data_IF_553286956119
#
_entry.id   IF_553286956119
#
_cell.length_a   1.000
_cell.length_b   1.000
_cell.length_c   1.000
_cell.angle_alpha   90.00
_cell.angle_beta   90.00
_cell.angle_gamma   90.00
#
_symmetry.space_group_name_H-M   'P 1'
#
loop_
_entity.id
_entity.type
_entity.pdbx_description
1 polymer ?
#
# COMPACT_ATOMS: atom_id res chain seq x y z
N UNK A 1 -15.06 -26.57 -28.87
CA UNK A 1 -13.77 -25.72 -28.46
C UNK A 1 -12.93 -26.60 -29.51
N UNK A 2 -12.69 -26.31 -30.84
CA UNK A 2 -11.56 -26.91 -31.80
C UNK A 2 -10.63 -27.66 -30.98
N UNK A 3 -10.74 -28.56 -30.59
CA UNK A 3 -9.24 -29.00 -30.19
C UNK A 3 -8.52 -29.32 -31.70
N UNK A 4 -7.23 -28.07 -31.85
CA UNK A 4 -6.55 -28.93 -32.53
C UNK A 4 -6.14 -29.73 -32.53
N UNK A 5 -5.49 -30.56 -33.56
CA UNK A 5 -4.71 -31.86 -33.54
C UNK A 5 -3.31 -31.27 -32.86
N UNK A 6 -2.86 -32.43 -31.71
CA UNK A 6 -1.96 -31.93 -31.41
C UNK A 6 -0.61 -32.53 -32.43
N UNK A 7 0.80 -31.56 -32.46
CA UNK A 7 1.61 -31.79 -33.21
C UNK A 7 2.80 -32.63 -33.12
N UNK A 8 2.92 -33.68 -33.35
CA UNK A 8 3.98 -34.40 -32.95
C UNK A 8 5.23 -35.21 -34.25
N UNK A 9 6.11 -34.57 -33.62
CA UNK A 9 7.44 -34.71 -34.30
C UNK A 9 8.20 -36.32 -34.09
N UNK A 10 7.95 -37.13 -35.22
CA UNK A 10 8.83 -38.15 -34.98
C UNK A 10 10.39 -38.62 -35.45
N UNK A 11 11.66 -38.77 -34.98
CA UNK A 11 12.56 -38.95 -35.18
C UNK A 11 13.30 -39.95 -34.87
N UNK A 12 14.03 -40.71 -36.24
CA UNK A 12 14.66 -41.79 -36.00
C UNK A 12 14.99 -42.02 -37.56
N UNK A 13 16.02 -42.75 -37.33
CA UNK A 13 16.77 -43.29 -38.59
C UNK A 13 16.13 -44.67 -39.35
N UNK A 14 15.88 -45.30 -38.28
CA UNK A 14 15.47 -46.64 -38.77
C UNK A 14 14.03 -46.62 -39.71
N UNK A 15 13.72 -46.36 -40.75
CA UNK A 15 12.39 -45.98 -41.71
C UNK A 15 11.05 -47.32 -41.31
N UNK A 16 11.13 -48.07 -41.15
CA UNK A 16 10.39 -49.07 -40.82
C UNK A 16 10.07 -48.32 -39.30
N UNK A 17 10.46 -48.48 -37.94
CA UNK A 17 10.16 -47.94 -36.86
C UNK A 17 9.70 -46.12 -37.29
N UNK A 18 10.31 -45.80 -38.18
CA UNK A 18 9.55 -44.56 -37.82
C UNK A 18 8.22 -44.01 -39.26
N UNK A 19 8.08 -45.36 -39.61
CA UNK A 19 6.87 -45.43 -40.53
C UNK A 19 5.49 -45.66 -39.39
N UNK A 20 5.76 -46.82 -38.72
CA UNK A 20 5.22 -48.02 -37.92
C UNK A 20 4.78 -46.84 -36.53
N UNK A 21 5.82 -46.04 -35.90
CA UNK A 21 5.41 -45.28 -34.48
C UNK A 21 4.22 -43.98 -35.27
N UNK A 22 4.64 -43.84 -36.49
CA UNK A 22 4.12 -42.36 -37.11
C UNK A 22 2.35 -43.00 -37.41
N UNK A 23 2.77 -43.83 -38.11
CA UNK A 23 1.11 -44.15 -38.72
C UNK A 23 0.31 -44.63 -37.28
N UNK A 24 1.15 -45.18 -35.95
CA UNK A 24 0.03 -45.18 -34.84
C UNK A 24 -0.61 -43.93 -34.04
N UNK A 25 0.49 -43.38 -34.32
CA UNK A 25 0.09 -42.06 -33.52
C UNK A 25 -1.04 -41.29 -34.68
N UNK A 26 -1.18 -40.99 -36.01
CA UNK A 26 -1.91 -41.05 -36.81
C UNK A 26 -3.29 -41.28 -36.54
N UNK A 27 -2.84 -42.67 -36.36
CA UNK A 27 -4.87 -43.99 -35.82
C UNK A 27 -5.09 -42.86 -34.66
N UNK A 28 -4.23 -42.59 -33.72
CA UNK A 28 -4.47 -42.26 -32.22
C UNK A 28 -4.88 -40.83 -32.23
N UNK A 29 -5.27 -40.22 -33.45
CA UNK A 29 -5.78 -38.91 -33.52
C UNK A 29 -4.30 -37.32 -33.22
N UNK A 30 -3.31 -37.56 -33.92
CA UNK A 30 -2.20 -36.88 -33.57
C UNK A 30 -1.97 -36.13 -35.19
N UNK A 31 -1.47 -35.05 -35.27
CA UNK A 31 -0.92 -34.36 -36.73
C UNK A 31 0.70 -35.10 -36.58
N UNK A 32 1.13 -36.03 -37.63
CA UNK A 32 2.57 -36.42 -37.18
C UNK A 32 3.63 -36.11 -38.44
N UNK A 33 4.42 -35.39 -38.08
CA UNK A 33 5.25 -35.39 -39.10
C UNK A 33 7.01 -36.24 -39.08
N UNK A 34 7.53 -36.97 -40.05
CA UNK A 34 8.68 -37.31 -39.37
C UNK A 34 10.16 -36.96 -39.86
N UNK A 35 11.04 -37.05 -39.49
CA UNK A 35 12.09 -37.04 -40.30
C UNK A 35 13.09 -38.14 -39.48
N UNK A 36 13.99 -38.86 -40.73
CA UNK A 36 14.79 -39.36 -40.83
C UNK A 36 16.79 -39.18 -40.15
N UNK A 37 16.68 -37.84 -39.68
CA UNK A 37 17.97 -37.57 -39.42
C UNK A 37 17.71 -36.17 -38.30
N UNK A 38 18.66 -35.79 -37.69
CA UNK A 38 18.45 -34.44 -36.69
C UNK A 38 18.53 -33.31 -37.12
N UNK A 39 19.28 -33.11 -38.21
CA UNK A 39 18.69 -31.55 -39.51
C UNK A 39 17.44 -31.89 -39.92
N UNK A 40 17.02 -32.43 -40.62
CA UNK A 40 15.76 -32.40 -40.78
C UNK A 40 14.71 -32.14 -39.60
N UNK A 41 14.72 -32.93 -38.30
CA UNK A 41 14.50 -32.73 -37.16
C UNK A 41 14.22 -31.13 -36.66
N UNK A 42 15.32 -30.56 -36.85
CA UNK A 42 15.87 -29.00 -36.60
C UNK A 42 14.54 -28.25 -37.18
N UNK A 43 15.04 -28.55 -38.92
CA UNK A 43 14.28 -28.10 -39.72
C UNK A 43 12.62 -28.10 -39.68
N UNK A 44 12.51 -29.12 -39.49
CA UNK A 44 10.86 -29.60 -39.34
C UNK A 44 10.09 -28.91 -38.04
N UNK A 45 11.20 -28.31 -36.69
CA UNK A 45 11.06 -27.62 -35.61
C UNK A 45 10.91 -26.59 -35.70
N UNK A 46 11.78 -25.57 -36.90
CA UNK A 46 11.60 -24.21 -36.68
C UNK A 46 10.56 -23.80 -37.48
N UNK A 47 9.94 -24.43 -38.52
CA UNK A 47 8.79 -24.65 -39.65
C UNK A 47 7.60 -24.83 -39.02
N UNK A 48 7.95 -25.66 -38.55
CA UNK A 48 6.22 -26.54 -38.48
C UNK A 48 5.63 -26.29 -36.96
N UNK A 49 7.06 -26.29 -35.97
CA UNK A 49 6.36 -25.91 -34.60
C UNK A 49 5.73 -27.08 -33.74
N UNK A 50 6.22 -28.19 -33.54
CA UNK A 50 5.46 -29.44 -32.75
C UNK A 50 5.00 -29.10 -31.29
N UNK A 51 4.30 -30.03 -30.75
CA UNK A 51 3.76 -29.97 -29.77
C UNK A 51 4.35 -30.84 -29.06
N UNK A 52 5.09 -31.70 -29.68
CA UNK A 52 5.75 -33.33 -28.70
C UNK A 52 6.78 -33.38 -30.08
N UNK A 53 8.19 -33.73 -29.65
CA UNK A 53 9.19 -34.74 -30.81
C UNK A 53 9.18 -35.88 -29.61
N UNK A 54 9.44 -36.60 -30.37
CA UNK A 54 9.62 -38.56 -30.05
C UNK A 54 11.04 -38.70 -31.03
N UNK A 55 12.18 -38.36 -30.53
CA UNK A 55 13.57 -38.49 -31.01
C UNK A 55 14.44 -39.63 -30.60
N UNK A 56 15.11 -40.42 -31.41
CA UNK A 56 16.03 -41.61 -31.58
C UNK A 56 16.95 -40.84 -31.17
N UNK A 57 17.87 -41.65 -29.84
CA UNK A 57 19.43 -40.79 -29.77
C UNK A 57 20.53 -41.35 -30.48
N UNK A 58 20.39 -42.23 -31.71
CA UNK A 58 21.79 -42.83 -32.03
C UNK A 58 21.65 -42.54 -33.71
N UNK A 59 21.38 -41.58 -34.70
CA UNK A 59 21.02 -41.27 -35.78
C UNK A 59 22.10 -41.33 -36.34
N UNK A 60 22.48 -41.31 -37.60
CA UNK A 60 23.59 -40.69 -38.21
C UNK A 60 23.50 -39.25 -38.56
N UNK A 61 25.00 -38.26 -39.05
CA UNK A 61 25.21 -37.01 -39.47
C UNK A 61 25.32 -36.22 -38.09
N UNK A 62 23.76 -36.37 -37.22
CA UNK A 62 23.74 -35.48 -36.12
C UNK A 62 22.64 -36.27 -35.14
N UNK A 63 23.17 -36.75 -33.92
CA UNK A 63 22.60 -37.52 -32.59
C UNK A 63 21.07 -36.64 -32.24
N UNK A 64 21.03 -37.47 -31.81
CA UNK A 64 19.57 -37.14 -30.76
C UNK A 64 19.84 -36.30 -29.36
N UNK A 65 20.98 -36.24 -29.11
CA UNK A 65 21.65 -35.48 -27.73
C UNK A 65 22.10 -33.90 -28.36
N UNK A 66 22.77 -34.12 -29.65
CA UNK A 66 22.26 -33.13 -30.26
C UNK A 66 21.54 -31.97 -30.30
N UNK A 67 20.76 -32.84 -31.22
CA UNK A 67 19.39 -32.58 -31.70
C UNK A 67 18.44 -31.90 -30.09
N UNK A 68 18.47 -32.69 -29.09
CA UNK A 68 18.27 -32.31 -28.64
C UNK A 68 18.43 -30.85 -27.31
N UNK A 69 19.93 -30.98 -27.55
CA UNK A 69 20.45 -29.97 -26.71
C UNK A 69 20.03 -28.26 -27.56
N UNK A 70 19.73 -28.13 -29.07
CA UNK A 70 19.51 -27.18 -29.84
C UNK A 70 18.36 -26.54 -29.64
N UNK A 71 17.10 -28.00 -29.85
CA UNK A 71 15.80 -27.56 -29.06
C UNK A 71 16.01 -26.93 -27.70
N UNK A 72 16.58 -27.44 -26.79
CA UNK A 72 16.58 -26.46 -25.83
C UNK A 72 17.38 -25.00 -25.68
N UNK A 73 18.14 -24.85 -26.05
CA UNK A 73 18.35 -22.90 -26.30
C UNK A 73 17.37 -22.24 -27.05
N UNK A 74 16.61 -23.37 -27.54
CA UNK A 74 15.49 -21.95 -28.18
C UNK A 74 14.43 -22.16 -27.31
N UNK A 75 13.68 -23.53 -26.76
CA UNK A 75 12.56 -23.85 -25.72
C UNK A 75 12.87 -24.71 -24.86
N UNK A 76 12.68 -24.50 -24.13
CA UNK A 76 12.85 -25.79 -22.26
C UNK A 76 10.77 -25.82 -22.70
N UNK A 77 10.04 -25.64 -23.39
CA UNK A 77 8.48 -25.43 -22.77
C UNK A 77 8.13 -26.77 -23.77
N UNK A 78 8.81 -27.12 -25.06
CA UNK A 78 8.47 -28.34 -25.80
C UNK A 78 8.64 -29.82 -25.06
N UNK A 79 7.80 -30.43 -24.68
CA UNK A 79 8.26 -31.95 -24.58
C UNK A 79 8.82 -32.65 -25.35
N UNK A 80 10.30 -33.70 -25.03
CA UNK A 80 11.08 -34.04 -26.06
C UNK A 80 11.02 -35.32 -24.89
N UNK A 81 10.61 -35.94 -25.49
CA UNK A 81 10.97 -37.89 -25.31
C UNK A 81 11.63 -38.30 -26.15
N UNK A 82 12.70 -39.11 -25.11
CA UNK A 82 13.89 -39.68 -26.02
C UNK A 82 13.63 -41.19 -25.96
N UNK A 83 13.78 -41.80 -27.28
CA UNK A 83 13.72 -43.05 -27.53
C UNK A 83 15.12 -43.69 -27.46
N UNK A 84 15.40 -44.67 -26.90
CA UNK A 84 17.12 -45.16 -26.45
C UNK A 84 17.31 -46.81 -26.83
N UNK A 85 18.40 -47.48 -27.75
CA UNK A 85 18.31 -48.67 -27.97
C UNK A 85 19.66 -48.99 -26.72
N UNK A 86 19.96 -48.32 -25.50
CA UNK A 86 21.27 -48.66 -24.51
C UNK A 86 20.44 -48.46 -23.85
N UNK A 87 19.99 -50.01 -23.04
CA UNK A 87 19.77 -50.39 -21.98
C UNK A 87 20.83 -49.46 -20.72
N UNK A 88 21.71 -48.80 -20.70
CA UNK A 88 22.56 -48.36 -19.99
C UNK A 88 21.43 -47.16 -18.98
N UNK A 89 21.64 -47.00 -17.84
CA UNK A 89 21.25 -45.84 -16.73
C UNK A 89 22.01 -45.02 -16.84
N UNK A 90 23.43 -44.79 -17.40
CA UNK A 90 24.23 -43.63 -18.10
C UNK A 90 23.53 -42.43 -18.69
N UNK A 91 23.11 -43.36 -19.83
CA UNK A 91 22.37 -42.85 -20.86
C UNK A 91 21.13 -41.81 -20.89
N UNK A 92 20.33 -42.53 -19.94
CA UNK A 92 19.10 -42.54 -19.55
C UNK A 92 19.25 -41.30 -18.61
N UNK A 93 20.18 -40.75 -17.76
CA UNK A 93 20.28 -40.17 -16.79
C UNK A 93 20.84 -38.52 -17.32
N UNK A 94 22.13 -39.13 -18.69
CA UNK A 94 22.40 -38.17 -18.96
C UNK A 94 21.24 -37.22 -19.74
N UNK A 95 20.49 -37.47 -20.52
CA UNK A 95 19.28 -37.35 -21.22
C UNK A 95 18.32 -36.28 -20.87
N UNK A 96 18.04 -37.25 -19.28
CA UNK A 96 16.99 -36.16 -18.71
C UNK A 96 18.08 -35.05 -18.38
N UNK A 97 19.18 -35.01 -18.18
CA UNK A 97 20.16 -33.42 -17.62
C UNK A 97 19.90 -33.04 -18.70
N UNK A 98 20.01 -33.46 -19.54
CA UNK A 98 19.69 -32.36 -21.20
C UNK A 98 18.15 -31.54 -21.37
N UNK A 99 17.80 -32.17 -20.53
CA UNK A 99 15.96 -31.66 -20.56
C UNK A 99 15.40 -32.36 -21.78
N UNK A 100 15.17 -34.07 -21.47
CA UNK A 100 14.31 -34.57 -21.65
C UNK A 100 13.41 -34.76 -21.08
N UNK A 101 11.71 -34.99 -20.98
CA UNK A 101 10.62 -34.65 -20.05
C UNK A 101 10.61 -36.15 -19.92
N UNK A 102 11.10 -37.67 -20.59
CA UNK A 102 10.67 -39.03 -20.46
C UNK A 102 11.54 -39.79 -21.55
N UNK A 103 11.64 -40.97 -21.24
CA UNK A 103 12.60 -41.82 -22.11
C UNK A 103 12.28 -43.41 -22.12
N UNK A 104 12.39 -44.23 -23.19
CA UNK A 104 11.59 -45.18 -24.12
C UNK A 104 12.71 -46.05 -24.26
N UNK A 105 12.81 -47.11 -23.88
CA UNK A 105 14.12 -48.37 -24.35
C UNK A 105 13.21 -49.07 -25.61
N UNK A 106 14.08 -48.47 -26.46
CA UNK A 106 14.15 -50.16 -27.95
C UNK A 106 14.87 -51.12 -27.33
N UNK A 107 13.88 -52.59 -28.08
CA UNK A 107 13.23 -52.25 -28.94
C UNK A 107 11.83 -52.15 -28.40
N UNK A 108 10.80 -51.78 -29.06
CA UNK A 108 9.51 -50.80 -27.95
C UNK A 108 8.82 -52.01 -29.15
N UNK A 109 8.25 -52.96 -28.29
CA UNK A 109 7.60 -54.27 -28.50
C UNK A 109 6.35 -53.79 -27.85
N UNK A 110 6.12 -53.01 -27.69
CA UNK A 110 4.61 -52.58 -27.38
C UNK A 110 4.20 -51.42 -27.71
N UNK A 111 3.52 -50.85 -29.10
CA UNK A 111 2.99 -49.30 -28.85
C UNK A 111 2.43 -48.82 -27.55
N UNK A 112 2.00 -49.39 -26.84
CA UNK A 112 0.97 -48.68 -25.76
C UNK A 112 1.79 -47.87 -24.59
N UNK A 113 3.40 -48.40 -24.53
CA UNK A 113 4.32 -47.54 -24.31
C UNK A 113 4.45 -46.42 -24.48
N UNK A 114 4.38 -46.12 -25.78
CA UNK A 114 4.46 -44.87 -26.58
C UNK A 114 3.36 -43.59 -26.39
N UNK A 115 2.49 -44.47 -26.59
CA UNK A 115 1.17 -43.84 -26.24
C UNK A 115 0.71 -43.36 -24.97
N UNK A 116 0.87 -44.17 -23.64
CA UNK A 116 1.26 -43.70 -22.59
C UNK A 116 2.28 -42.64 -22.28
N UNK A 117 3.27 -42.44 -22.50
CA UNK A 117 4.60 -41.86 -22.70
C UNK A 117 4.23 -39.84 -23.47
N UNK A 118 3.41 -40.75 -24.81
CA UNK A 118 3.01 -38.64 -25.06
C UNK A 118 1.46 -38.69 -24.70
N UNK A 119 0.50 -39.12 -23.97
CA UNK A 119 0.10 -38.42 -23.06
C UNK A 119 0.21 -38.32 -21.50
N UNK A 120 1.10 -38.41 -20.78
CA UNK A 120 1.81 -38.25 -19.71
C UNK A 120 2.33 -36.73 -19.91
N UNK A 121 3.54 -36.69 -21.44
CA UNK A 121 3.73 -35.59 -21.57
C UNK A 121 2.95 -34.50 -22.19
N UNK A 122 1.76 -35.16 -22.79
CA UNK A 122 0.57 -33.36 -23.01
C UNK A 122 -0.07 -33.25 -21.92
N UNK A 123 -0.36 -34.13 -21.22
CA UNK A 123 -0.89 -33.87 -19.94
C UNK A 123 -0.13 -32.58 -18.84
N UNK A 124 0.60 -33.27 -18.90
CA UNK A 124 1.80 -31.91 -18.00
C UNK A 124 1.98 -30.54 -18.68
N UNK A 125 2.24 -30.71 -20.10
CA UNK A 125 2.58 -29.58 -20.89
C UNK A 125 1.38 -28.81 -20.25
N UNK A 126 -0.15 -29.26 -20.78
CA UNK A 126 -1.42 -28.23 -20.71
C UNK A 126 -1.78 -27.85 -19.13
N UNK A 127 -1.18 -29.04 -17.83
CA UNK A 127 -1.24 -28.46 -16.77
C UNK A 127 -0.25 -27.25 -16.28
N UNK A 128 0.80 -27.06 -17.15
CA UNK A 128 1.74 -26.05 -16.84
C UNK A 128 1.16 -24.63 -17.53
N UNK A 129 0.75 -25.06 -18.94
CA UNK A 129 -0.23 -23.93 -19.46
C UNK A 129 -1.06 -23.04 -18.75
N UNK A 130 -1.85 -24.10 -18.25
CA UNK A 130 -3.36 -23.87 -17.37
C UNK A 130 -2.75 -23.20 -16.23
N UNK A 131 -1.37 -23.60 -15.47
CA UNK A 131 -1.18 -22.97 -14.06
C UNK A 131 -0.29 -21.03 -14.91
N UNK A 132 0.26 -21.21 -15.72
CA UNK A 132 0.60 -19.75 -16.07
C UNK A 132 -0.88 -19.29 -16.38
N UNK A 133 -1.72 -19.83 -16.85
CA UNK A 133 -2.55 -18.47 -17.25
C UNK A 133 -3.46 -18.15 -16.28
N UNK A 134 -3.55 -19.15 -14.69
CA UNK A 134 -4.01 -19.06 -13.70
C UNK A 134 -3.55 -17.61 -13.06
N UNK A 135 -1.56 -17.90 -13.17
CA UNK A 135 -1.03 -17.23 -12.41
C UNK A 135 -1.48 -15.84 -12.76
N UNK A 136 -1.13 -15.65 -14.28
CA UNK A 136 -1.37 -13.86 -14.54
C UNK A 136 -2.70 -13.64 -14.29
N UNK A 137 -4.01 -14.68 -14.68
CA UNK A 137 -4.96 -13.83 -13.95
C UNK A 137 -5.15 -13.51 -12.74
N UNK A 138 -4.31 -14.20 -11.65
CA UNK A 138 -4.57 -13.71 -10.68
C UNK A 138 -3.92 -12.76 -10.22
N UNK A 139 -2.85 -12.49 -10.64
CA UNK A 139 -1.69 -11.21 -10.84
C UNK A 139 -2.45 -9.70 -11.33
N UNK A 140 -3.08 -10.31 -12.43
CA UNK A 140 -4.07 -9.21 -12.12
C UNK A 140 -5.27 -8.11 -11.67
N UNK A 141 -5.81 -9.73 -11.30
CA UNK A 141 -7.42 -9.76 -10.08
C UNK A 141 -6.49 -8.96 -9.00
N UNK A 142 -5.62 -9.20 -8.50
CA UNK A 142 -4.78 -8.89 -7.18
C UNK A 142 -4.38 -7.13 -7.62
N UNK A 143 -3.73 -7.25 -8.43
CA UNK A 143 -4.02 -5.50 -8.75
C UNK A 143 -4.74 -4.70 -9.41
N UNK A 144 -6.19 -5.02 -9.73
CA UNK A 144 -7.22 -4.10 -9.76
C UNK A 144 -7.54 -4.53 -8.20
N UNK A 145 -8.06 -5.34 -7.43
CA UNK A 145 -8.45 -5.36 -6.10
C UNK A 145 -7.49 -4.37 -5.42
N UNK A 146 -6.21 -4.46 -5.35
CA UNK A 146 -5.28 -3.52 -4.98
C UNK A 146 -5.60 -1.79 -4.74
N UNK A 147 -6.26 -1.79 -6.56
CA UNK A 147 -6.42 -0.09 -6.49
C UNK A 147 -7.84 0.03 -6.13
N UNK A 148 -8.52 -1.05 -6.39
CA UNK A 148 -10.03 -0.70 -5.78
C UNK A 148 -10.06 0.09 -4.35
N UNK A 149 -9.07 -1.12 -3.40
CA UNK A 149 -9.06 -0.98 -2.15
C UNK A 149 -8.41 0.78 -1.99
N UNK A 150 -7.26 1.02 -2.53
CA UNK A 150 -6.92 2.57 -2.40
C UNK A 150 -7.37 3.77 -2.76
N UNK A 151 -8.57 3.32 -3.55
CA UNK A 151 -9.31 4.27 -3.79
C UNK A 151 -10.40 4.34 -3.07
N UNK A 152 -11.13 3.45 -2.62
CA UNK A 152 -12.27 3.06 -1.54
C UNK A 152 -11.67 3.68 -0.49
N UNK A 153 -9.75 3.82 0.22
CA UNK A 153 -9.67 4.08 1.54
C UNK A 153 -9.10 5.50 1.59
N UNK A 154 -8.52 5.94 0.31
CA UNK A 154 -9.09 7.59 0.26
C UNK A 154 -10.11 8.36 0.39
N UNK A 155 -10.70 7.41 0.00
CA UNK A 155 -12.42 7.53 -0.27
C UNK A 155 -13.27 8.34 1.73
N UNK A 156 -12.96 7.00 2.19
CA UNK A 156 -13.02 7.32 3.27
C UNK A 156 -12.32 8.06 4.07
N UNK A 157 -11.10 8.22 3.99
CA UNK A 157 -10.46 9.30 4.82
C UNK A 157 -10.72 10.63 4.37
N UNK A 158 -11.33 10.72 3.32
CA UNK A 158 -11.81 12.33 2.75
C UNK A 158 -13.16 12.19 3.16
N UNK A 159 -13.90 11.33 4.02
CA UNK A 159 -15.27 11.29 4.10
C UNK A 159 -15.16 11.75 5.75
N UNK A 160 -14.45 11.22 6.29
CA UNK A 160 -13.75 11.54 7.80
C UNK A 160 -13.21 12.69 7.78
N UNK A 161 -12.21 13.89 6.98
CA UNK A 161 -12.10 15.09 7.54
C UNK A 161 -12.93 15.94 6.81
N UNK A 162 -13.95 15.39 6.10
CA UNK A 162 -15.19 15.99 5.69
C UNK A 162 -16.27 16.49 6.93
N UNK A 163 -16.49 15.58 7.77
CA UNK A 163 -17.44 15.20 8.83
C UNK A 163 -16.86 15.65 10.15
N UNK A 164 -15.17 15.58 10.38
CA UNK A 164 -14.68 16.23 11.34
C UNK A 164 -14.76 17.94 11.12
N UNK A 165 -14.59 18.55 10.00
CA UNK A 165 -15.08 20.11 9.48
C UNK A 165 -16.31 20.22 9.45
N UNK A 166 -17.28 19.50 9.47
CA UNK A 166 -18.59 19.41 9.62
C UNK A 166 -18.96 19.61 10.66
N UNK A 167 -18.31 19.07 12.49
CA UNK A 167 -18.46 18.75 13.81
C UNK A 167 -17.76 20.38 14.03
N UNK A 168 -16.65 20.45 13.38
CA UNK A 168 -16.06 21.28 14.10
C UNK A 168 -16.87 22.55 13.72
N UNK A 169 -17.25 22.77 12.44
CA UNK A 169 -18.33 23.67 11.97
C UNK A 169 -19.55 24.27 12.75
N UNK A 170 -20.29 23.01 13.43
CA UNK A 170 -21.28 22.86 14.14
C UNK A 170 -21.16 23.35 15.86
N UNK A 171 -20.19 22.93 16.35
CA UNK A 171 -19.64 23.18 17.56
C UNK A 171 -19.13 24.77 17.41
N UNK A 172 -18.51 25.58 16.36
CA UNK A 172 -18.20 27.27 16.12
C UNK A 172 -19.53 27.53 16.55
N UNK A 173 -20.66 27.25 15.62
CA UNK A 173 -22.12 28.02 15.43
C UNK A 173 -23.02 27.69 16.80
N UNK A 174 -22.45 26.85 18.17
CA UNK A 174 -22.37 27.46 19.31
C UNK A 174 -22.01 28.49 20.22
N UNK A 175 -20.17 28.69 19.85
CA UNK A 175 -19.60 29.89 20.22
C UNK A 175 -19.39 30.53 18.72
N UNK A 176 -20.13 31.83 19.08
CA UNK A 176 -19.91 32.93 18.52
C UNK A 176 -18.67 33.50 17.97
N UNK A 177 -17.90 33.42 18.81
CA UNK A 177 -16.60 34.02 18.98
C UNK A 177 -15.48 32.76 18.20
N UNK A 178 -15.79 31.96 17.98
CA UNK A 178 -14.80 30.62 17.52
C UNK A 178 -14.54 30.62 16.08
N UNK A 179 -15.36 31.55 14.94
CA UNK A 179 -15.89 31.05 13.37
C UNK A 179 -14.31 31.19 12.96
N UNK A 180 -13.78 29.87 12.39
CA UNK A 180 -12.23 29.40 11.66
C UNK A 180 -11.70 29.36 12.62
N UNK A 181 -11.77 29.48 14.12
CA UNK A 181 -10.71 29.51 15.07
C UNK A 181 -10.41 28.18 14.73
N UNK A 182 -11.33 27.42 15.27
CA UNK A 182 -10.50 25.23 15.24
C UNK A 182 -9.58 25.05 13.97
N UNK A 183 -10.08 25.92 12.65
CA UNK A 183 -9.35 25.69 11.34
C UNK A 183 -7.88 26.40 11.50
N UNK A 184 -7.62 27.74 11.85
CA UNK A 184 -6.52 28.54 12.40
C UNK A 184 -5.97 27.46 13.30
N UNK A 185 -6.09 27.22 14.38
CA UNK A 185 -5.73 26.57 15.60
C UNK A 185 -4.63 25.19 15.11
N UNK A 186 -5.53 24.69 14.17
CA UNK A 186 -5.68 23.45 13.61
C UNK A 186 -4.16 23.64 12.43
N UNK A 187 -4.29 24.88 11.78
CA UNK A 187 -3.51 24.68 10.49
C UNK A 187 -1.81 25.31 11.27
N UNK A 188 -2.12 26.57 12.03
CA UNK A 188 -0.85 26.59 13.20
C UNK A 188 0.13 25.50 13.87
N UNK A 189 -0.91 24.69 14.31
CA UNK A 189 -0.64 23.59 15.07
C UNK A 189 0.55 22.36 14.05
N UNK A 190 -0.37 22.35 12.88
CA UNK A 190 0.47 21.49 11.98
C UNK A 190 1.52 22.35 11.33
N UNK A 191 1.48 23.64 10.99
CA UNK A 191 2.90 24.33 10.80
C UNK A 191 3.99 24.22 11.83
N UNK A 192 3.56 24.02 12.96
CA UNK A 192 4.80 23.79 14.51
C UNK A 192 4.99 22.98 14.10
N UNK A 193 4.42 21.82 13.99
CA UNK A 193 4.54 20.40 13.81
C UNK A 193 5.77 20.16 12.96
N UNK A 194 5.49 20.67 11.51
CA UNK A 194 6.69 20.18 10.50
C UNK A 194 7.77 20.89 10.77
N UNK A 195 7.62 22.35 11.41
CA UNK A 195 8.93 23.04 11.72
C UNK A 195 9.87 21.97 12.74
N UNK A 196 8.77 21.31 13.50
CA UNK A 196 10.01 20.48 14.87
C UNK A 196 10.31 19.21 13.85
N UNK A 197 10.01 18.78 12.92
CA UNK A 197 10.13 17.68 11.95
C UNK A 197 9.33 16.39 12.38
N UNK A 198 8.25 16.46 12.83
CA UNK A 198 7.22 15.25 13.24
C UNK A 198 6.89 14.55 11.97
N UNK A 199 6.87 13.29 11.87
CA UNK A 199 5.97 12.51 10.66
C UNK A 199 4.84 13.20 10.07
N UNK A 200 4.92 12.55 9.08
CA UNK A 200 3.35 12.74 8.61
C UNK A 200 2.01 12.31 8.98
N UNK A 201 2.15 11.39 9.49
CA UNK A 201 0.59 10.39 10.59
C UNK A 201 0.63 11.42 11.28
N UNK A 202 1.79 11.84 12.58
CA UNK A 202 1.93 12.42 13.67
C UNK A 202 1.23 14.13 13.17
N UNK A 203 1.41 14.75 12.28
CA UNK A 203 0.81 15.64 11.64
C UNK A 203 -0.63 15.66 11.55
N UNK A 204 -0.63 14.75 11.09
CA UNK A 204 -2.44 14.25 10.43
C UNK A 204 -3.29 14.09 11.76
N UNK A 205 -2.62 13.29 13.13
CA UNK A 205 -3.19 13.82 14.26
C UNK A 205 -3.30 15.12 14.19
N UNK A 206 -2.33 15.77 14.94
CA UNK A 206 -2.18 17.23 15.20
C UNK A 206 -3.52 17.82 14.52
N UNK A 207 -3.83 17.85 13.33
CA UNK A 207 -4.58 18.44 12.57
C UNK A 207 -6.39 17.97 12.92
N UNK A 208 -6.45 16.71 12.81
CA UNK A 208 -7.78 16.52 13.10
C UNK A 208 -7.99 16.43 14.75
N UNK A 209 -7.01 16.58 15.69
CA UNK A 209 -7.13 16.65 17.32
C UNK A 209 -7.40 18.67 17.21
N UNK A 210 -6.45 19.36 16.59
CA UNK A 210 -6.79 20.71 16.69
C UNK A 210 -8.20 20.92 15.99
N UNK A 211 -8.90 20.44 15.11
CA UNK A 211 -10.06 20.55 15.04
C UNK A 211 -11.32 20.24 15.71
N UNK A 212 -10.57 19.40 16.47
CA UNK A 212 -11.83 18.76 17.32
C UNK A 212 -11.57 19.05 18.88
N UNK A 213 -10.04 19.54 19.56
CA UNK A 213 -10.07 20.00 20.98
C UNK A 213 -11.02 20.46 21.42
N UNK A 214 -11.78 21.23 20.64
CA UNK A 214 -13.51 22.33 21.86
C UNK A 214 -14.57 21.86 21.39
N UNK A 215 -14.34 20.43 20.76
CA UNK A 215 -16.01 19.73 20.44
C UNK A 215 -16.87 19.95 21.72
N UNK A 216 -16.25 20.07 22.99
CA UNK A 216 -16.85 19.40 24.55
C UNK A 216 -17.75 20.77 24.72
N UNK A 217 -17.34 21.96 24.14
CA UNK A 217 -17.91 23.41 24.24
C UNK A 217 -19.50 23.26 24.00
N UNK A 218 -20.01 22.02 23.40
CA UNK A 218 -21.47 21.87 23.26
C UNK A 218 -22.00 21.30 24.77
N UNK A 219 -21.66 21.43 25.73
CA UNK A 219 -21.85 21.10 27.34
C UNK A 219 -21.86 22.25 27.87
N UNK A 220 -20.97 23.62 27.46
CA UNK A 220 -21.23 25.01 27.90
C UNK A 220 -22.09 25.71 28.13
N UNK A 221 -23.07 26.09 28.97
CA UNK A 221 -24.14 27.20 28.63
C UNK A 221 -23.54 28.47 27.56
N UNK A 222 -24.49 28.62 26.78
CA UNK A 222 -24.23 29.97 25.77
C UNK A 222 -23.80 31.28 26.72
N UNK A 223 -24.57 31.47 27.70
CA UNK A 223 -24.12 32.82 28.49
C UNK A 223 -22.99 32.38 29.46
N UNK A 224 -22.01 31.47 29.47
CA UNK A 224 -20.75 31.51 29.98
C UNK A 224 -19.88 31.70 28.50
N UNK A 225 -20.28 30.87 27.79
CA UNK A 225 -19.34 31.20 26.27
C UNK A 225 -19.18 32.58 26.05
N UNK A 226 -20.15 33.41 25.78
CA UNK A 226 -20.87 34.77 25.14
C UNK A 226 -20.63 35.86 26.52
N UNK A 227 -20.03 35.67 27.45
CA UNK A 227 -20.28 36.38 28.48
C UNK A 227 -18.98 37.99 28.55
N UNK A 228 -19.31 38.43 27.93
CA UNK A 228 -18.26 40.19 27.72
C UNK A 228 -17.91 40.51 28.68
N UNK A 229 -18.10 40.18 30.08
CA UNK A 229 -16.95 40.17 31.44
C UNK A 229 -16.23 39.01 31.72
N UNK A 230 -15.12 38.89 32.24
CA UNK A 230 -14.07 37.81 32.61
C UNK A 230 -15.36 37.17 33.37
N UNK A 231 -15.05 35.61 33.71
CA UNK A 231 -16.14 34.70 34.04
C UNK A 231 -15.48 34.35 35.51
N UNK A 232 -16.35 34.45 36.35
CA UNK A 232 -16.70 34.25 37.82
C UNK A 232 -15.71 32.81 37.74
N UNK A 233 -14.94 32.22 39.02
CA UNK A 233 -14.49 31.29 39.73
C UNK A 233 -15.36 30.27 39.00
N UNK A 234 -16.52 30.09 39.58
CA UNK A 234 -17.34 28.63 39.06
C UNK A 234 -17.74 28.36 37.44
N UNK A 235 -17.88 29.77 37.08
CA UNK A 235 -18.58 29.71 35.63
C UNK A 235 -17.01 29.05 34.62
N UNK A 236 -15.97 29.74 35.20
CA UNK A 236 -14.88 29.24 34.96
C UNK A 236 -14.93 27.32 35.02
N UNK A 237 -15.21 27.06 36.72
CA UNK A 237 -15.04 25.74 36.28
C UNK A 237 -15.85 24.96 35.78
N UNK A 238 -17.37 25.06 34.78
CA UNK A 238 -18.26 25.15 34.16
C UNK A 238 -17.39 24.96 32.42
N UNK A 239 -16.61 25.91 32.04
CA UNK A 239 -15.69 26.35 30.79
C UNK A 239 -14.85 25.23 30.79
N UNK A 240 -14.22 24.90 31.57
CA UNK A 240 -12.87 23.57 32.24
C UNK A 240 -13.60 22.53 31.58
N UNK A 241 -15.00 21.71 31.74
CA UNK A 241 -15.59 20.40 31.58
C UNK A 241 -14.98 20.56 30.03
N UNK A 242 -15.03 21.11 29.56
CA UNK A 242 -15.40 20.96 27.85
C UNK A 242 -14.15 20.20 27.29
N UNK A 243 -12.77 20.09 28.15
CA UNK A 243 -12.21 18.99 28.08
C UNK A 243 -12.48 17.68 27.77
N UNK A 244 -12.72 17.28 29.03
CA UNK A 244 -13.39 16.62 29.71
C UNK A 244 -14.95 15.64 28.91
N UNK A 245 -15.65 16.32 28.33
CA UNK A 245 -16.85 16.16 27.71
C UNK A 245 -16.23 15.77 26.21
N UNK A 246 -15.00 16.75 25.44
CA UNK A 246 -14.65 16.30 24.27
C UNK A 246 -13.76 14.89 24.36
N UNK A 247 -13.28 14.62 25.29
CA UNK A 247 -12.63 13.00 25.10
C UNK A 247 -13.71 12.53 25.76
N UNK A 248 -14.95 12.46 26.28
CA UNK A 248 -16.21 11.68 26.23
C UNK A 248 -16.67 11.49 25.32
N UNK A 249 -17.12 12.21 23.94
CA UNK A 249 -17.32 12.35 22.37
C UNK A 249 -16.93 11.45 21.78
N UNK A 250 -15.67 11.22 22.37
CA UNK A 250 -14.60 11.16 21.12
C UNK A 250 -13.76 9.67 21.56
N UNK A 251 -14.13 9.18 22.94
CA UNK A 251 -13.21 8.15 23.36
C UNK A 251 -13.58 6.59 22.82
N UNK A 252 -14.79 6.62 22.05
CA UNK A 252 -15.03 5.41 21.37
C UNK A 252 -14.98 5.35 19.99
N UNK A 253 -14.64 6.33 19.36
CA UNK A 253 -14.40 6.51 17.91
C UNK A 253 -12.72 6.19 17.63
N UNK A 254 -13.04 5.00 16.77
CA UNK A 254 -11.42 4.12 16.45
C UNK A 254 -10.24 5.21 15.47
N UNK A 255 -10.16 6.23 16.31
CA UNK A 255 -8.95 7.02 15.46
C UNK A 255 -7.84 6.47 15.17
N UNK A 256 -6.72 6.76 14.18
CA UNK A 256 -5.82 5.74 14.23
C UNK A 256 -4.93 6.17 15.26
N UNK A 257 -5.16 7.23 15.65
CA UNK A 257 -4.20 8.20 16.56
C UNK A 257 -5.37 8.44 17.75
N UNK A 258 -4.32 8.78 18.99
CA UNK A 258 -5.02 9.29 20.52
C UNK A 258 -5.47 10.50 20.40
N UNK A 259 -6.81 11.24 19.41
CA UNK A 259 -7.17 11.84 19.03
C UNK A 259 -8.33 12.23 20.52
N UNK A 260 -8.75 11.70 20.61
CA UNK A 260 -9.48 12.11 22.35
C UNK A 260 -8.79 12.71 23.21
N UNK A 261 -7.75 11.79 23.98
CA UNK A 261 -6.24 12.44 24.76
C UNK A 261 -5.68 13.50 24.43
N UNK A 262 -5.33 13.96 22.95
CA UNK A 262 -4.76 14.72 23.03
C UNK A 262 -5.43 15.74 22.83
N UNK A 263 -7.11 16.13 22.72
CA UNK A 263 -7.85 16.86 22.96
C UNK A 263 -8.29 17.05 24.55
N UNK A 264 -8.00 15.67 24.95
CA UNK A 264 -8.02 15.96 26.80
C UNK A 264 -7.33 16.90 27.52
N UNK A 265 -5.94 16.55 26.53
CA UNK A 265 -4.45 17.69 27.77
C UNK A 265 -4.50 19.13 26.74
N UNK A 266 -5.30 19.40 25.77
CA UNK A 266 -4.69 20.39 25.31
C UNK A 266 -4.69 21.84 26.14
N UNK A 267 -5.29 22.03 26.85
CA UNK A 267 -5.14 23.31 28.18
C UNK A 267 -4.00 22.50 29.40
N UNK A 268 -3.89 21.40 29.18
CA UNK A 268 -2.42 20.84 30.53
C UNK A 268 -1.27 21.55 30.42
N UNK A 269 -0.38 22.14 31.55
CA UNK A 269 0.59 22.84 31.45
C UNK A 269 1.97 22.21 32.10
N UNK A 270 3.22 22.31 31.97
CA UNK A 270 3.67 21.68 31.98
C UNK A 270 4.50 21.96 33.62
N UNK A 271 3.92 23.05 33.83
CA UNK A 271 4.09 23.05 35.35
C UNK A 271 2.87 22.15 36.17
N UNK A 272 1.97 21.93 35.46
CA UNK A 272 1.06 21.17 36.28
C UNK A 272 0.22 22.19 36.68
N UNK A 273 -0.11 23.67 36.34
CA UNK A 273 -1.40 24.42 36.86
C UNK A 273 -2.50 24.20 35.34
N UNK A 274 -2.44 23.82 35.03
CA UNK A 274 -3.46 23.10 34.04
C UNK A 274 -4.41 21.87 34.17
N UNK A 275 -5.44 21.86 33.77
CA UNK A 275 -6.52 21.20 33.61
C UNK A 275 -6.97 19.95 32.14
N UNK A 276 -7.42 18.97 32.56
CA UNK A 276 -8.76 18.74 33.65
C UNK A 276 -7.73 17.89 34.90
N UNK A 277 -6.28 16.89 34.38
CA UNK A 277 -6.04 16.49 35.05
C UNK A 277 -4.20 16.94 36.23
N UNK A 278 -3.80 18.40 35.75
CA UNK A 278 -2.70 18.63 36.20
C UNK A 278 -1.27 18.00 35.77
N UNK A 279 -1.45 17.82 34.61
CA UNK A 279 -0.30 16.74 34.18
C UNK A 279 0.59 17.20 34.22
N UNK A 280 2.31 16.99 33.97
CA UNK A 280 3.45 17.41 34.01
C UNK A 280 4.34 17.21 32.85
N UNK A 281 5.14 18.28 32.20
CA UNK A 281 6.27 17.75 31.74
C UNK A 281 6.02 17.00 30.34
N UNK A 282 6.58 15.50 30.52
CA UNK A 282 6.64 14.41 29.41
C UNK A 282 5.25 13.51 30.36
N UNK A 283 4.48 13.83 31.05
CA UNK A 283 3.28 13.31 30.88
C UNK A 283 2.11 13.73 29.95
N UNK A 284 2.53 14.84 29.41
CA UNK A 284 1.77 15.62 28.59
C UNK A 284 2.18 15.39 26.75
N UNK A 285 0.97 14.86 26.53
CA UNK A 285 1.27 14.18 24.63
C UNK A 285 2.07 15.54 23.74
N UNK A 286 2.92 15.36 23.02
CA UNK A 286 3.79 16.56 22.66
C UNK A 286 2.78 17.17 21.01
N UNK A 287 1.56 15.91 20.85
CA UNK A 287 0.42 16.75 20.39
C UNK A 287 -0.17 17.92 20.73
N UNK A 288 -0.49 17.70 21.93
CA UNK A 288 -1.22 18.64 23.33
C UNK A 288 -0.12 19.63 23.56
N UNK A 289 0.71 19.40 24.00
CA UNK A 289 1.75 20.80 23.81
C UNK A 289 1.63 21.45 22.51
N UNK A 290 2.15 21.02 21.49
CA UNK A 290 1.79 21.90 20.20
C UNK A 290 0.55 22.43 20.40
N UNK A 291 -1.00 22.15 20.37
CA UNK A 291 -1.73 22.41 20.14
C UNK A 291 -2.10 23.70 21.22
N UNK A 292 -1.56 22.84 22.27
CA UNK A 292 -1.62 24.68 23.59
C UNK A 292 -1.09 25.36 23.60
N UNK A 293 -0.19 25.79 22.75
CA UNK A 293 0.74 26.39 21.94
C UNK A 293 -0.13 27.60 21.09
N UNK A 294 -0.46 26.51 20.33
CA UNK A 294 -0.98 27.40 19.11
C UNK A 294 -3.00 27.88 19.40
N UNK A 295 -3.31 27.33 20.03
CA UNK A 295 -4.96 27.77 20.77
C UNK A 295 -4.09 29.12 21.48
N UNK A 296 -3.13 29.45 21.83
CA UNK A 296 -3.68 30.32 22.97
C UNK A 296 -2.58 31.43 21.85
N UNK A 297 -1.82 31.34 21.34
CA UNK A 297 -1.35 32.24 20.23
C UNK A 297 -2.18 32.73 19.40
N UNK A 298 -3.21 31.94 18.39
CA UNK A 298 -4.42 31.91 17.78
C UNK A 298 -5.54 33.16 18.53
N UNK A 299 -6.02 32.49 19.52
CA UNK A 299 -6.99 33.43 20.59
C UNK A 299 -6.33 34.61 21.25
N UNK A 300 -5.12 34.94 21.39
CA UNK A 300 -4.68 36.34 21.96
C UNK A 300 -4.43 37.17 20.37
N UNK A 301 -4.47 36.60 19.19
CA UNK A 301 -4.13 37.46 18.03
C UNK A 301 -5.38 37.87 17.35
N UNK A 302 -6.42 36.97 16.96
CA UNK A 302 -7.26 37.04 16.60
C UNK A 302 -8.51 38.06 17.06
N UNK A 303 -9.03 38.95 16.37
CA UNK A 303 -10.58 39.54 16.71
C UNK A 303 -11.61 39.09 17.24
N UNK A 304 -11.88 39.54 18.50
CA UNK A 304 -13.15 38.57 19.21
C UNK A 304 -14.20 40.34 19.10
N UNK A 305 -15.36 40.09 18.69
CA UNK A 305 -16.47 40.98 19.00
C UNK A 305 -16.69 42.42 19.49
N UNK A 306 -15.83 41.83 21.38
CA UNK A 306 -15.96 42.62 22.37
C UNK A 306 -14.15 42.89 22.98
N UNK A 307 -13.27 41.96 22.32
CA UNK A 307 -12.01 42.11 22.56
C UNK A 307 -11.08 42.21 21.69
N UNK A 308 -10.48 43.54 20.90
CA UNK A 308 -10.26 43.71 20.06
C UNK A 308 -8.43 43.05 20.37
N UNK A 309 -7.96 42.34 18.93
CA UNK A 309 -7.08 41.69 19.18
C UNK A 309 -5.95 42.53 20.19
N UNK A 310 -5.36 41.62 20.86
CA UNK A 310 -4.00 42.05 21.66
C UNK A 310 -2.77 42.50 20.90
N UNK A 311 -3.00 41.69 18.97
CA UNK A 311 -1.92 41.90 18.15
C UNK A 311 -0.80 40.68 18.83
N UNK A 312 -0.13 40.05 17.67
CA UNK A 312 0.45 39.05 17.52
C UNK A 312 2.12 39.57 18.45
N UNK A 313 2.72 40.47 18.77
CA UNK A 313 3.27 40.74 19.47
C UNK A 313 2.97 40.39 21.05
N UNK A 314 1.64 40.27 21.39
CA UNK A 314 1.67 40.04 22.82
C UNK A 314 1.44 39.18 22.82
N UNK A 315 0.69 38.27 21.77
CA UNK A 315 0.43 36.70 22.37
C UNK A 315 1.58 36.22 21.78
N UNK A 316 3.06 36.59 21.26
CA UNK A 316 4.18 36.21 21.03
C UNK A 316 4.74 36.87 22.56
N UNK A 317 4.93 37.96 23.28
CA UNK A 317 5.44 37.55 24.58
C UNK A 317 5.02 36.99 25.35
N UNK A 318 3.31 36.46 25.71
CA UNK A 318 3.02 35.61 26.73
C UNK A 318 3.56 34.03 26.61
N UNK A 319 3.50 33.55 25.19
CA UNK A 319 4.36 32.19 25.47
C UNK A 319 5.86 32.11 25.36
N UNK A 320 6.78 33.07 25.18
CA UNK A 320 7.55 33.30 25.47
C UNK A 320 8.34 33.64 26.97
N UNK A 321 7.55 34.63 27.36
CA UNK A 321 7.91 34.83 29.11
C UNK A 321 7.26 33.43 30.20
N UNK A 322 6.34 32.50 29.10
CA UNK A 322 6.33 31.34 29.88
C UNK A 322 6.82 29.80 29.55
N UNK A 323 7.82 30.47 28.50
CA UNK A 323 8.58 29.36 27.98
C UNK A 323 9.13 28.20 28.53
N UNK A 324 9.56 27.17 28.89
CA UNK A 324 9.74 25.90 29.85
C UNK A 324 8.97 26.19 31.11
N UNK A 325 7.92 26.47 31.32
CA UNK A 325 7.65 26.88 32.71
C UNK A 325 5.65 26.19 32.43
N UNK A 326 4.94 26.83 31.60
CA UNK A 326 4.03 26.54 30.82
C UNK A 326 3.80 25.62 29.69
N UNK A 327 4.67 26.15 28.58
CA UNK A 327 4.63 25.55 27.27
C UNK A 327 6.12 25.50 26.90
N UNK A 328 6.12 24.02 26.31
CA UNK A 328 7.14 23.67 25.57
C UNK A 328 7.88 24.15 24.96
N UNK A 329 9.31 24.43 25.24
CA UNK A 329 10.60 25.32 24.46
C UNK A 329 10.48 24.76 23.18
N UNK A 330 10.67 23.35 22.58
CA UNK A 330 10.55 23.53 21.34
C UNK A 330 9.40 24.00 20.38
N UNK A 331 8.21 23.70 20.80
CA UNK A 331 6.83 24.13 20.44
C UNK A 331 6.94 25.71 20.25
N UNK A 332 7.46 26.59 21.22
CA UNK A 332 7.08 27.67 21.78
C UNK A 332 8.24 28.55 20.55
N UNK A 333 9.66 28.13 20.37
CA UNK A 333 11.11 28.27 18.95
C UNK A 333 10.36 28.01 17.53
N UNK A 334 9.26 26.85 17.57
CA UNK A 334 9.15 26.52 16.42
C UNK A 334 7.99 27.65 15.72
N UNK A 335 6.85 27.70 17.07
CA UNK A 335 5.84 28.95 16.65
C UNK A 335 6.21 30.52 15.93
N UNK A 336 7.19 30.59 16.92
CA UNK A 336 7.99 31.81 16.59
C UNK A 336 8.48 31.74 15.03
N UNK A 337 9.97 30.63 14.46
CA UNK A 337 9.85 30.17 13.17
C UNK A 337 8.81 30.29 12.50
N UNK A 338 7.94 29.94 12.24
CA UNK A 338 6.78 29.80 11.50
C UNK A 338 5.83 30.92 11.55
N UNK A 339 5.25 31.96 12.42
CA UNK A 339 4.95 32.92 12.76
C UNK A 339 5.85 34.08 11.68
N UNK A 340 7.43 34.19 12.05
CA UNK A 340 8.26 34.75 11.07
C UNK A 340 7.95 34.90 9.75
N UNK A 341 8.09 33.48 9.31
CA UNK A 341 7.27 33.20 7.34
C UNK A 341 6.48 33.67 7.31
N UNK A 342 5.29 33.96 7.87
CA UNK A 342 4.04 34.32 7.86
C UNK A 342 3.92 35.93 7.91
N UNK A 343 4.83 36.56 8.28
CA UNK A 343 4.87 37.93 8.83
C UNK A 343 3.76 38.75 9.79
N UNK A 344 3.51 37.51 10.81
CA UNK A 344 2.36 37.77 11.88
C UNK A 344 1.50 37.72 11.32
N UNK A 345 1.32 37.53 10.12
CA UNK A 345 -0.62 37.22 9.61
C UNK A 345 -0.99 35.90 9.47
N UNK A 346 -1.20 35.54 10.75
CA UNK A 346 -2.09 34.24 11.12
C UNK A 346 -3.31 33.80 10.01
N UNK A 347 -4.07 35.10 9.78
CA UNK A 347 -5.61 34.53 8.62
C UNK A 347 -4.35 34.50 7.47
N UNK A 348 -3.15 34.37 7.12
CA UNK A 348 -2.29 33.81 5.86
C UNK A 348 -1.96 32.58 6.01
N UNK A 349 -2.10 31.61 7.46
CA UNK A 349 -2.06 30.42 7.98
C UNK A 349 -2.00 28.99 6.55
N UNK A 350 -3.35 29.23 6.19
CA UNK A 350 -3.83 28.62 5.10
C UNK A 350 -2.98 29.22 3.97
N UNK A 351 -2.91 29.63 3.17
CA UNK A 351 -2.63 29.86 2.12
C UNK A 351 -1.37 29.16 2.21
N UNK A 352 -0.16 29.89 2.91
CA UNK A 352 1.17 29.41 3.50
C UNK A 352 1.48 27.75 3.75
N UNK A 353 0.42 27.14 4.44
CA UNK A 353 0.40 25.36 4.57
C UNK A 353 0.13 25.18 3.05
N UNK A 354 -0.87 25.59 2.50
CA UNK A 354 -1.22 25.01 0.95
C UNK A 354 0.52 25.36 0.33
N UNK A 355 0.80 26.38 -0.28
CA UNK A 355 1.74 26.13 -0.42
C UNK A 355 3.21 25.48 0.40
N UNK A 356 3.38 25.60 1.16
CA UNK A 356 4.18 24.64 2.14
C UNK A 356 4.19 23.20 1.66
N UNK A 357 2.67 22.15 1.60
CA UNK A 357 2.74 21.49 1.36
C UNK A 357 2.81 21.06 -0.36
N UNK A 358 2.88 22.36 -1.02
CA UNK A 358 2.99 21.66 -2.50
C UNK A 358 4.97 22.06 -2.59
N UNK A 359 5.23 21.88 -1.51
CA UNK A 359 6.98 22.50 -1.71
C UNK A 359 8.06 20.97 -1.22
N UNK A 360 6.68 19.94 -0.40
CA UNK A 360 7.45 18.88 -0.22
C UNK A 360 7.00 17.59 -0.81
#
# INVERSE_FOLDING_TARGET
>A
MNETMKKILCVDDEELIRQVVGDYLEDAGYQVERAANGREALQIFHEWKPDLILLDLRMPEMDGKEVLAEIRKVSNEIPVIVISGTGYIKDVIETLHLGAWDYITKPVEDMAIIDYAVQKALDRLRMIEENRRYKQDLEELVGRRTTELKVANTRLVNILQEIVHSLSIATEKRDPYTAGHQERVSLLAAAIATEMGLDREQISAIRIAGLLHDVGKIYVPQEFLSKPTRLEPHEMEVVKKHSEVGYEIMKNISFPWPIAEIALQHHERLDGSGYPRGLKGDDILIESKIIATADVVEAMSSHRPYRPAMGIEVALAEIVNNRGLKFQPECVDSCIKVLKRLDGKIEAIKDFYEDFLRSM
#
